data_IF_381335142063
#
_entry.id   IF_381335142063
#
_cell.length_a   1.000
_cell.length_b   1.000
_cell.length_c   1.000
_cell.angle_alpha   90.00
_cell.angle_beta   90.00
_cell.angle_gamma   90.00
#
_symmetry.space_group_name_H-M   'P 1'
#
loop_
_entity.id
_entity.type
_entity.pdbx_description
1 polymer ?
#
# COMPACT_ATOMS: atom_id res chain seq x y z
N UNK A 1 -24.39 21.46 -10.11
CA UNK A 1 -24.13 21.16 -8.41
C UNK A 1 -23.22 19.56 -8.44
N UNK A 2 -21.88 19.69 -8.33
CA UNK A 2 -21.39 18.55 -8.32
C UNK A 2 -21.37 17.86 -7.04
N UNK A 3 -22.82 16.76 -6.84
CA UNK A 3 -22.86 16.20 -5.08
C UNK A 3 -21.43 15.36 -5.12
N UNK A 4 -20.98 15.30 -4.17
CA UNK A 4 -20.49 14.65 -3.34
C UNK A 4 -19.74 13.38 -3.87
N UNK A 5 -18.34 13.31 -4.15
CA UNK A 5 -17.39 12.31 -4.80
C UNK A 5 -18.21 11.07 -3.62
N UNK A 6 -18.73 10.12 -4.11
CA UNK A 6 -19.24 9.09 -3.00
C UNK A 6 -17.94 8.45 -3.29
N UNK A 7 -17.36 8.50 -1.89
CA UNK A 7 -16.20 7.63 -1.64
C UNK A 7 -16.62 6.09 -1.67
N UNK A 8 -16.52 5.34 -2.56
CA UNK A 8 -17.18 3.99 -2.58
C UNK A 8 -16.63 3.41 -1.18
N UNK A 9 -17.39 2.88 -0.75
CA UNK A 9 -17.13 2.03 0.52
C UNK A 9 -16.54 0.81 0.12
N UNK A 10 -15.32 0.65 0.57
CA UNK A 10 -14.31 0.24 0.32
C UNK A 10 -14.15 -1.51 0.86
N UNK A 11 -14.60 -0.87 2.02
CA UNK A 11 -14.88 -2.32 2.27
C UNK A 11 -15.92 -3.35 2.22
N UNK A 12 -16.69 -3.25 0.92
CA UNK A 12 -17.58 -3.88 0.33
C UNK A 12 -17.09 -4.90 -0.36
N UNK A 13 -15.63 -4.50 -0.94
CA UNK A 13 -14.65 -5.45 -1.52
C UNK A 13 -13.64 -5.89 -0.03
N UNK A 14 -12.91 -8.04 -1.14
CA UNK A 14 -11.91 -7.85 0.06
C UNK A 14 -10.75 -6.82 0.05
N UNK A 15 -10.06 -6.86 1.33
CA UNK A 15 -8.75 -6.25 1.92
C UNK A 15 -7.87 -6.40 0.68
N UNK A 16 -7.30 -5.23 0.28
CA UNK A 16 -6.11 -5.33 -0.92
C UNK A 16 -4.82 -5.71 -0.55
N UNK A 17 -4.69 -5.95 0.76
CA UNK A 17 -2.92 -6.39 1.40
C UNK A 17 -3.61 -7.53 2.71
N UNK A 18 -2.49 -8.09 2.84
CA UNK A 18 -2.75 -8.86 4.05
C UNK A 18 -2.05 -8.81 4.76
N UNK A 19 -2.21 -9.57 6.10
CA UNK A 19 -0.96 -8.97 7.07
C UNK A 19 0.09 -10.20 6.73
N UNK A 20 1.39 -9.74 6.95
CA UNK A 20 2.50 -10.24 6.93
C UNK A 20 3.10 -9.80 5.36
N UNK A 21 2.19 -9.05 4.19
CA UNK A 21 2.30 -8.20 3.01
C UNK A 21 3.18 -7.44 3.09
N UNK A 22 4.43 -7.68 2.19
CA UNK A 22 5.79 -6.60 1.83
C UNK A 22 5.07 -5.01 1.32
N UNK A 23 5.23 -4.38 1.57
CA UNK A 23 4.08 -2.94 0.94
C UNK A 23 5.20 -1.93 0.89
N UNK A 24 4.99 -1.16 0.33
CA UNK A 24 5.78 -0.13 -0.36
C UNK A 24 5.02 1.56 -0.36
N UNK A 25 5.68 2.45 0.67
CA UNK A 25 5.39 3.73 0.66
C UNK A 25 4.55 4.74 -1.11
N UNK A 26 4.08 4.92 -1.48
CA UNK A 26 4.07 5.72 -2.75
C UNK A 26 4.09 7.32 -2.61
N UNK A 27 3.77 7.14 -1.33
CA UNK A 27 3.62 8.86 -0.77
C UNK A 27 4.10 9.14 0.85
N UNK A 28 4.65 10.50 0.87
CA UNK A 28 5.24 10.59 2.07
C UNK A 28 3.77 11.16 3.08
N UNK A 29 3.91 10.54 4.48
CA UNK A 29 2.80 10.73 5.72
C UNK A 29 3.29 11.70 6.44
N UNK A 30 2.82 12.95 6.70
CA UNK A 30 3.03 13.48 7.63
C UNK A 30 2.12 12.97 8.94
N UNK A 31 2.79 13.57 10.45
CA UNK A 31 1.59 13.50 11.60
C UNK A 31 0.72 14.69 11.71
N UNK A 32 -0.77 14.27 11.75
CA UNK A 32 -1.86 15.13 11.47
C UNK A 32 -2.05 15.60 13.44
N UNK A 33 -0.98 14.80 14.03
CA UNK A 33 -1.22 15.26 15.55
C UNK A 33 -2.35 13.72 16.11
N UNK A 34 -2.16 12.67 15.38
CA UNK A 34 -2.51 11.33 15.94
C UNK A 34 -1.56 10.26 16.71
N UNK A 35 -0.32 10.70 15.87
CA UNK A 35 0.73 9.82 16.02
C UNK A 35 1.65 10.76 17.59
N UNK A 36 1.74 9.71 18.82
CA UNK A 36 2.19 9.62 19.99
C UNK A 36 3.41 9.56 19.62
N UNK A 37 4.22 10.80 20.39
CA UNK A 37 5.76 11.25 20.45
C UNK A 37 6.02 11.66 19.61
N UNK A 38 5.36 11.99 18.61
CA UNK A 38 6.03 12.99 17.30
C UNK A 38 5.62 14.11 17.14
N UNK A 39 6.49 15.11 16.44
CA UNK A 39 5.77 16.09 16.42
C UNK A 39 4.37 16.40 15.36
N UNK A 40 3.43 17.58 15.74
CA UNK A 40 2.80 17.91 14.20
C UNK A 40 2.92 18.42 12.88
N UNK A 41 2.92 17.57 12.07
CA UNK A 41 3.77 17.95 10.48
C UNK A 41 4.97 16.94 10.90
N UNK A 42 5.33 16.47 11.32
CA UNK A 42 6.52 15.36 11.25
C UNK A 42 6.29 14.74 10.38
N UNK A 43 7.21 14.11 9.25
CA UNK A 43 7.53 12.84 8.46
C UNK A 43 7.48 11.75 9.15
N UNK A 44 6.40 11.09 9.18
CA UNK A 44 6.87 9.77 10.09
C UNK A 44 6.81 8.38 8.58
N UNK A 45 6.63 8.64 7.28
CA UNK A 45 6.77 7.50 6.04
C UNK A 45 6.85 8.41 4.90
N UNK A 46 8.27 8.35 4.32
CA UNK A 46 8.58 8.75 2.98
C UNK A 46 8.49 7.72 1.94
N UNK A 47 8.16 8.35 0.87
CA UNK A 47 8.14 7.65 -0.22
C UNK A 47 9.15 7.02 -0.51
N UNK A 48 8.95 5.48 -1.03
CA UNK A 48 9.76 4.78 -1.23
C UNK A 48 10.11 3.76 0.16
N UNK A 49 9.84 4.26 1.10
CA UNK A 49 10.22 3.39 2.59
C UNK A 49 9.21 2.28 2.21
N UNK A 50 10.14 0.82 2.87
CA UNK A 50 9.07 -0.27 2.69
C UNK A 50 8.66 -0.83 4.12
N UNK A 51 7.84 -1.60 4.23
CA UNK A 51 7.28 -1.97 5.55
C UNK A 51 6.14 -3.13 5.49
N UNK A 52 5.90 -3.80 6.79
CA UNK A 52 5.19 -4.99 6.45
C UNK A 52 3.82 -4.63 7.23
N UNK A 53 2.78 -4.94 6.28
CA UNK A 53 1.25 -5.23 6.99
C UNK A 53 1.16 -6.08 8.25
N UNK A 54 0.97 -5.13 9.05
CA UNK A 54 0.89 -6.14 10.72
C UNK A 54 -0.71 -6.34 11.07
N UNK A 55 -1.51 -5.63 10.48
CA UNK A 55 -2.93 -5.60 11.32
C UNK A 55 -3.88 -4.61 9.78
N UNK A 56 -5.67 -5.11 9.93
CA UNK A 56 -6.30 -4.32 8.92
C UNK A 56 -7.12 -3.91 9.60
N UNK A 57 -7.37 -2.72 10.16
CA UNK A 57 -8.46 -1.78 10.68
C UNK A 57 -9.35 -1.51 9.27
N UNK A 58 -10.52 -0.95 9.86
CA UNK A 58 -11.19 -0.17 9.54
C UNK A 58 -12.02 1.13 10.06
N UNK A 59 -12.08 1.68 9.21
CA UNK A 59 -12.61 3.86 10.06
C UNK A 59 -14.01 3.83 9.26
N UNK A 60 -14.31 4.47 9.88
CA UNK A 60 -16.32 5.05 9.94
C UNK A 60 -16.87 3.79 9.38
N UNK A 61 -16.64 2.14 9.05
CA UNK A 61 -16.89 0.90 7.96
C UNK A 61 -17.00 1.69 6.82
N UNK A 62 -16.05 2.32 6.32
CA UNK A 62 -16.20 2.46 4.79
C UNK A 62 -14.84 1.98 4.29
N UNK A 63 -14.00 2.96 5.35
CA UNK A 63 -12.55 2.74 4.60
C UNK A 63 -11.15 1.25 5.31
N UNK A 64 -10.48 0.83 4.48
CA UNK A 64 -9.30 -0.08 5.03
C UNK A 64 -8.30 0.86 5.64
N UNK A 65 -8.05 0.14 6.63
CA UNK A 65 -6.59 1.49 7.46
C UNK A 65 -5.50 0.05 7.50
N UNK A 66 -4.48 0.27 6.95
CA UNK A 66 -3.23 -1.11 7.07
C UNK A 66 -2.74 -0.42 7.83
N UNK A 67 -2.49 -0.88 8.77
CA UNK A 67 -1.19 -0.98 9.90
C UNK A 67 -0.13 -1.39 9.31
N UNK A 68 0.97 -0.40 8.85
CA UNK A 68 1.74 -1.02 8.17
C UNK A 68 2.73 -0.34 9.55
N UNK A 69 4.19 -1.82 9.90
CA UNK A 69 5.54 -1.05 10.72
C UNK A 69 6.45 -1.26 9.45
N UNK A 70 7.18 0.26 9.59
CA UNK A 70 7.94 0.35 8.98
C UNK A 70 9.52 0.50 9.51
N UNK A 71 10.34 -0.53 8.28
CA UNK A 71 11.41 -1.39 9.20
C UNK A 71 12.84 -0.20 9.02
N UNK A 72 12.61 0.93 8.14
CA UNK A 72 13.66 1.91 8.35
C UNK A 72 13.69 2.96 9.73
N UNK A 73 12.16 3.06 10.38
CA UNK A 73 11.82 3.92 11.45
C UNK A 73 11.75 3.30 12.70
N UNK A 74 10.92 1.76 12.34
CA UNK A 74 10.52 0.91 13.35
C UNK A 74 8.90 1.77 14.11
N UNK A 75 8.28 2.75 13.37
CA UNK A 75 7.39 2.93 13.36
C UNK A 75 6.13 2.16 12.93
N UNK A 76 4.79 2.17 14.09
CA UNK A 76 3.91 1.82 13.22
C UNK A 76 2.69 2.84 12.71
N UNK A 77 2.19 2.73 11.37
CA UNK A 77 1.63 3.75 11.21
C UNK A 77 -0.02 3.22 9.95
N UNK A 78 -1.02 3.60 10.22
CA UNK A 78 -2.22 3.56 9.71
C UNK A 78 -2.06 3.96 8.02
N UNK A 79 -1.93 3.55 7.02
CA UNK A 79 -2.44 4.15 6.16
C UNK A 79 -3.69 3.64 5.20
N UNK A 80 -4.01 4.22 4.36
CA UNK A 80 -5.47 3.61 3.43
C UNK A 80 -4.54 2.98 2.20
N UNK A 81 -5.67 1.88 1.51
CA UNK A 81 -5.05 0.79 0.21
C UNK A 81 -4.61 1.82 -0.80
N UNK A 82 -5.13 3.38 -1.11
CA UNK A 82 -4.36 4.05 -2.16
C UNK A 82 -3.02 4.74 -2.07
N UNK A 83 -2.51 4.34 -1.07
CA UNK A 83 -1.06 5.30 -0.60
C UNK A 83 -0.18 4.14 -0.52
N UNK A 84 -0.20 2.71 -0.54
CA UNK A 84 0.32 1.32 -0.16
C UNK A 84 0.90 1.06 -1.39
N UNK A 85 1.40 0.01 -2.29
CA UNK A 85 1.78 -0.67 -3.14
C UNK A 85 2.68 -2.38 -2.64
N UNK A 86 1.76 -3.31 -3.22
CA UNK A 86 2.62 -4.42 -3.07
C UNK A 86 3.68 -4.83 -2.99
N UNK A 87 4.55 -5.19 -2.64
CA UNK A 87 6.10 -5.69 -3.33
C UNK A 87 5.93 -7.22 -3.52
N UNK A 88 5.05 -7.79 -2.98
CA UNK A 88 4.67 -9.41 -2.96
C UNK A 88 4.03 -9.58 -4.07
N UNK A 89 2.83 -8.83 -4.63
CA UNK A 89 1.89 -9.08 -5.58
C UNK A 89 1.95 -8.07 -7.01
N UNK A 90 3.36 -7.47 -7.08
CA UNK A 90 3.68 -7.34 -8.40
C UNK A 90 3.04 -8.26 -9.52
N UNK A 91 1.82 -7.82 -10.22
CA UNK A 91 1.24 -7.89 -11.43
C UNK A 91 2.16 -7.94 -12.45
N UNK A 92 3.13 -8.81 -12.74
CA UNK A 92 3.76 -8.76 -13.69
C UNK A 92 3.02 -9.00 -15.19
N UNK A 93 2.84 -8.33 -15.75
CA UNK A 93 2.34 -8.55 -17.40
C UNK A 93 3.45 -9.00 -17.62
N UNK A 94 2.95 -10.34 -17.81
CA UNK A 94 3.63 -11.45 -18.43
C UNK A 94 3.51 -11.06 -19.96
N UNK A 95 4.58 -10.28 -20.23
CA UNK A 95 4.90 -10.10 -21.67
C UNK A 95 5.93 -10.82 -22.05
N UNK A 96 5.89 -12.40 -21.83
CA UNK A 96 7.14 -13.35 -22.34
C UNK A 96 7.07 -13.32 -23.87
N UNK A 97 7.91 -12.99 -24.54
CA UNK A 97 7.61 -12.67 -25.72
C UNK A 97 8.40 -14.23 -25.85
N UNK A 98 8.04 -14.96 -26.45
CA UNK A 98 8.58 -16.49 -27.00
C UNK A 98 10.09 -16.30 -28.14
N UNK A 99 11.16 -16.44 -27.83
CA UNK A 99 12.12 -16.88 -29.33
C UNK A 99 11.41 -18.24 -29.63
N UNK A 100 10.64 -18.35 -30.60
CA UNK A 100 10.58 -19.72 -30.92
C UNK A 100 11.87 -20.00 -32.27
N UNK A 101 12.52 -20.78 -31.61
CA UNK A 101 13.77 -21.31 -32.13
C UNK A 101 13.08 -22.71 -33.02
N UNK A 102 13.97 -22.12 -34.01
CA UNK A 102 14.06 -23.72 -34.96
C UNK A 102 14.67 -23.18 -36.79
N UNK A 103 15.85 -23.22 -36.47
CA UNK A 103 16.60 -24.40 -36.40
C UNK A 103 17.22 -25.06 -38.30
N UNK A 104 18.61 -24.65 -38.74
CA UNK A 104 19.31 -24.86 -39.48
C UNK A 104 18.94 -26.35 -39.78
N UNK A 105 18.48 -26.70 -41.00
CA UNK A 105 18.80 -28.19 -41.79
C UNK A 105 18.74 -27.58 -42.96
N UNK A 106 19.98 -28.77 -43.69
CA UNK A 106 20.58 -28.58 -45.12
C UNK A 106 19.41 -28.92 -46.20
#
# INVERSE_FOLDING_TARGET
MRLRREQEVEIRKPPRFMPGERVRATQHIKNDGTYPGREIGENLVRKGDEGYVRDIGTFLQQFFIYAVEWIDRGTIVGMRARELVSLDNVEIPCSVETPANRGAAR
#
